data_IF_479927217643
#
_entry.id   IF_479927217643
#
_cell.length_a   1.000
_cell.length_b   1.000
_cell.length_c   1.000
_cell.angle_alpha   90.00
_cell.angle_beta   90.00
_cell.angle_gamma   90.00
#
_symmetry.space_group_name_H-M   'P 1'
#
loop_
_entity.id
_entity.type
_entity.pdbx_description
1 polymer ?
#
# COMPACT_ATOMS: atom_id res chain seq x y z
N UNK A 1 -19.84 17.62 -17.93
CA UNK A 1 -19.08 17.40 -17.38
C UNK A 1 -17.69 17.82 -17.29
N UNK A 2 -17.07 18.37 -15.89
CA UNK A 2 -16.11 19.12 -16.78
C UNK A 2 -14.80 17.95 -16.67
N UNK A 3 -13.72 18.45 -17.66
CA UNK A 3 -12.65 17.82 -17.98
C UNK A 3 -11.52 17.94 -16.70
N UNK A 4 -11.31 16.11 -16.32
CA UNK A 4 -10.66 16.22 -15.37
C UNK A 4 -9.22 17.04 -15.78
N UNK A 5 -8.55 18.03 -14.77
CA UNK A 5 -7.14 18.21 -15.07
C UNK A 5 -5.90 17.41 -14.95
N UNK A 6 -4.80 17.27 -16.00
CA UNK A 6 -3.69 16.61 -15.55
C UNK A 6 -3.56 16.22 -14.26
N UNK A 7 -3.66 17.19 -13.26
CA UNK A 7 -3.52 17.02 -11.31
C UNK A 7 -4.30 16.07 -10.89
N UNK A 8 -4.97 16.30 -11.38
CA UNK A 8 -6.84 15.41 -10.33
C UNK A 8 -6.50 14.18 -11.35
N UNK A 9 -5.87 13.97 -12.70
CA UNK A 9 -6.28 12.54 -13.19
C UNK A 9 -5.02 12.14 -12.58
N UNK A 10 -3.61 12.50 -12.65
CA UNK A 10 -2.46 12.04 -11.77
C UNK A 10 -2.73 11.83 -10.15
N UNK A 11 -3.33 12.70 -9.66
CA UNK A 11 -4.31 12.04 -8.00
C UNK A 11 -4.95 10.92 -8.66
N UNK A 12 -5.38 10.69 -9.15
CA UNK A 12 -6.56 9.72 -9.18
C UNK A 12 -5.67 8.35 -9.83
N UNK A 13 -4.82 8.21 -10.61
CA UNK A 13 -4.04 7.18 -11.02
C UNK A 13 -3.01 7.02 -9.62
N UNK A 14 -2.14 7.79 -8.85
CA UNK A 14 -1.62 7.56 -7.18
C UNK A 14 -2.75 6.45 -6.60
N UNK A 15 -3.96 7.35 -6.10
CA UNK A 15 -5.20 6.87 -5.07
C UNK A 15 -5.14 5.15 -5.80
N UNK A 16 -5.62 4.45 -7.05
CA UNK A 16 -5.78 3.46 -7.57
C UNK A 16 -4.56 2.63 -7.35
N UNK A 17 -3.43 3.18 -7.80
CA UNK A 17 -1.91 2.17 -7.43
C UNK A 17 -1.69 2.31 -6.21
N UNK A 18 -1.70 3.33 -5.27
CA UNK A 18 -1.51 2.76 -3.98
C UNK A 18 -3.10 1.77 -3.37
N UNK A 19 -3.94 1.76 -3.48
CA UNK A 19 -4.95 0.99 -3.14
C UNK A 19 -4.77 -0.69 -4.03
N UNK A 20 -4.28 -0.46 -5.23
CA UNK A 20 -4.03 -1.53 -5.71
C UNK A 20 -2.34 -2.54 -4.98
N UNK A 21 -1.36 -1.50 -4.22
CA UNK A 21 -0.59 -2.22 -3.87
C UNK A 21 -0.84 -2.63 -2.84
N UNK A 22 -1.72 -1.93 -1.79
CA UNK A 22 -2.39 -2.24 -0.55
C UNK A 22 -3.33 -3.54 -0.37
N UNK A 23 -3.99 -3.98 -1.54
CA UNK A 23 -4.36 -5.16 -1.66
C UNK A 23 -3.67 -6.40 -2.32
N UNK A 24 -2.85 -6.12 -2.98
CA UNK A 24 -1.80 -6.72 -3.58
C UNK A 24 -0.94 -7.25 -2.00
N UNK A 25 -0.88 -6.63 -1.49
CA UNK A 25 -0.05 -7.17 -0.22
C UNK A 25 -0.78 -7.48 0.93
N UNK A 26 -2.24 -7.44 1.35
CA UNK A 26 -3.10 -8.48 2.35
C UNK A 26 -2.92 -9.46 1.47
N UNK A 27 -3.32 -9.54 0.18
CA UNK A 27 -3.20 -10.67 -0.85
C UNK A 27 -1.80 -11.86 -0.38
N UNK A 28 -0.41 -11.46 -0.44
CA UNK A 28 0.67 -11.76 -0.36
C UNK A 28 1.02 -12.37 1.29
N UNK A 29 0.15 -11.67 1.86
CA UNK A 29 0.37 -12.41 3.27
C UNK A 29 -0.44 -13.82 3.68
N UNK A 30 -1.63 -14.29 2.81
CA UNK A 30 -1.98 -15.31 3.08
C UNK A 30 -0.95 -16.79 2.62
N UNK A 31 -0.14 -15.94 1.23
CA UNK A 31 0.61 -16.85 0.80
C UNK A 31 1.75 -17.25 1.80
N UNK A 32 2.88 -18.48 0.80
CA UNK A 32 3.81 -19.39 1.56
C UNK A 32 4.58 -19.52 0.59
N UNK A 33 6.28 -19.07 0.83
CA UNK A 33 7.27 -19.05 -0.07
C UNK A 33 8.27 -17.92 -0.24
N UNK A 34 9.27 -18.02 -0.69
CA UNK A 34 10.53 -17.08 -0.90
C UNK A 34 10.22 -15.94 -1.41
N UNK A 35 9.46 -16.23 -2.73
CA UNK A 35 9.34 -15.34 -3.74
C UNK A 35 7.76 -13.92 -2.70
N UNK A 36 6.53 -14.76 -2.23
CA UNK A 36 6.18 -13.76 -1.13
C UNK A 36 7.15 -13.13 -0.09
N UNK A 37 8.12 -13.90 0.32
CA UNK A 37 8.86 -12.31 1.27
C UNK A 37 9.18 -11.87 0.35
N UNK A 38 9.86 -11.73 -0.74
CA UNK A 38 10.23 -10.68 -1.62
C UNK A 38 8.82 -9.44 -2.02
N UNK A 39 7.81 -9.78 -2.56
CA UNK A 39 6.64 -9.42 -2.64
C UNK A 39 5.86 -8.70 -1.45
N UNK A 40 6.19 -9.27 -0.22
CA UNK A 40 5.76 -8.32 0.98
C UNK A 40 7.10 -7.18 1.24
N UNK A 41 8.41 -7.54 1.12
CA UNK A 41 8.96 -6.23 1.25
C UNK A 41 8.77 -5.23 0.11
N UNK A 42 8.57 -5.81 -0.86
CA UNK A 42 8.14 -4.69 -2.02
C UNK A 42 7.25 -3.93 -1.89
N UNK A 43 5.79 -4.50 -1.39
CA UNK A 43 4.86 -3.64 -0.89
C UNK A 43 5.20 -2.80 0.55
N UNK A 44 5.92 -3.09 1.17
CA UNK A 44 5.77 -3.06 2.36
C UNK A 44 6.81 -1.32 2.29
N UNK A 45 8.00 -1.55 1.62
CA UNK A 45 8.77 -0.28 1.34
C UNK A 45 7.90 0.64 0.20
N UNK A 46 6.97 0.29 -0.67
CA UNK A 46 6.03 1.39 -1.56
C UNK A 46 5.06 2.01 -0.57
N UNK A 47 4.42 1.26 0.17
CA UNK A 47 3.49 1.73 0.95
C UNK A 47 3.73 2.68 2.51
N UNK A 48 5.15 2.19 2.77
CA UNK A 48 6.11 3.17 4.21
C UNK A 48 6.17 4.44 3.13
N UNK A 49 6.75 4.76 2.05
CA UNK A 49 6.86 5.75 1.16
C UNK A 49 5.72 7.06 1.04
N UNK A 50 4.45 5.83 0.52
CA UNK A 50 3.90 6.58 0.32
C UNK A 50 2.83 7.61 2.01
N UNK A 51 3.25 6.47 2.74
CA UNK A 51 2.71 7.66 4.26
C UNK A 51 3.88 8.39 4.50
N UNK A 52 5.55 8.53 4.47
CA UNK A 52 6.14 9.14 4.86
C UNK A 52 5.94 10.47 3.70
N UNK A 53 5.85 10.39 2.53
CA UNK A 53 5.18 11.43 1.82
C UNK A 53 4.28 12.34 2.05
N UNK A 54 3.21 11.29 2.44
CA UNK A 54 1.92 11.87 2.89
C UNK A 54 2.47 13.06 3.81
N UNK A 55 3.04 12.41 5.23
CA UNK A 55 3.21 12.96 6.31
C UNK A 55 3.94 14.60 5.75
N UNK A 56 5.20 14.85 4.93
CA UNK A 56 6.02 15.44 4.64
C UNK A 56 5.04 16.47 3.60
N UNK A 57 3.87 16.43 3.16
CA UNK A 57 2.91 17.16 2.44
C UNK A 57 1.78 17.83 3.08
N UNK A 58 1.78 16.83 4.28
CA UNK A 58 0.56 17.05 5.01
C UNK A 58 -0.40 16.92 4.13
N UNK A 59 -0.39 15.89 3.93
CA UNK A 59 -1.85 14.81 3.22
C UNK A 59 -2.44 13.84 4.35
N UNK A 60 -3.69 14.21 4.01
CA UNK A 60 -4.24 12.61 5.01
C UNK A 60 -4.56 11.33 3.87
N UNK A 61 -3.72 10.52 5.06
CA UNK A 61 -3.69 8.85 4.08
C UNK A 61 -5.31 8.64 3.72
N UNK A 62 -6.39 8.85 4.23
CA UNK A 62 -7.35 8.43 4.47
C UNK A 62 -8.09 9.38 2.37
N UNK A 63 -7.36 10.45 2.10
CA UNK A 63 -7.57 10.56 1.07
C UNK A 63 -7.11 9.73 -0.24
N UNK A 64 -6.25 9.10 0.00
CA UNK A 64 -5.56 8.05 -1.15
C UNK A 64 -5.80 6.35 -0.34
N UNK A 65 -6.96 6.21 0.48
CA UNK A 65 -6.90 4.74 0.82
C UNK A 65 -6.59 3.88 1.46
N UNK A 66 -5.41 4.66 2.31
CA UNK A 66 -4.42 4.12 3.21
C UNK A 66 -5.00 4.56 5.00
N UNK A 67 -6.25 5.15 5.07
CA UNK A 67 -6.82 5.30 6.52
C UNK A 67 -6.13 4.48 7.50
N UNK A 68 -5.37 4.56 8.43
CA UNK A 68 -5.25 3.58 9.55
C UNK A 68 -4.36 2.06 8.85
N UNK A 69 -3.83 2.84 7.80
CA UNK A 69 -3.11 1.65 7.42
C UNK A 69 -1.54 1.23 8.09
N UNK A 70 -1.11 -0.04 8.50
CA UNK A 70 0.28 -0.17 9.23
C UNK A 70 0.64 -1.04 8.07
N UNK A 71 1.96 -1.02 7.67
CA UNK A 71 2.53 -1.08 6.52
C UNK A 71 3.75 -2.39 7.77
N UNK A 72 3.87 -1.96 8.63
CA UNK A 72 4.67 -3.24 9.60
C UNK A 72 3.68 -4.50 9.45
N UNK A 73 2.63 -4.60 9.41
CA UNK A 73 1.80 -6.12 9.33
C UNK A 73 2.34 -6.62 8.33
N UNK A 74 3.28 -6.60 7.54
CA UNK A 74 4.26 -6.78 6.25
C UNK A 74 4.82 -7.69 6.79
N UNK A 75 5.68 -7.19 7.75
CA UNK A 75 7.47 -7.77 8.71
C UNK A 75 6.80 -8.49 9.10
N UNK A 76 5.12 -9.11 10.10
CA UNK A 76 5.12 -10.07 10.52
C UNK A 76 5.71 -11.36 10.27
N UNK A 77 6.04 -12.53 10.98
CA UNK A 77 6.27 -14.00 10.42
C UNK A 77 4.68 -14.35 10.16
N UNK A 78 4.63 -14.98 8.63
CA UNK A 78 3.77 -15.46 8.63
C UNK A 78 3.37 -16.68 9.64
N UNK A 79 2.18 -16.90 10.14
CA UNK A 79 1.39 -17.36 10.84
C UNK A 79 0.62 -18.54 10.05
N UNK A 80 1.48 -19.38 9.51
CA UNK A 80 1.23 -20.55 9.30
C UNK A 80 1.63 -21.77 10.19
N UNK A 81 0.48 -22.03 10.75
CA UNK A 81 -0.12 -22.99 11.97
C UNK A 81 1.51 -23.37 12.50
N UNK A 82 1.57 -22.41 14.10
CA UNK A 82 2.18 -23.87 14.46
C UNK A 82 1.14 -25.30 14.67
N UNK A 83 1.47 -26.09 14.24
CA UNK A 83 0.52 -27.21 14.25
C UNK A 83 1.94 -28.23 15.38
#
# INVERSE_FOLDING_TARGET
MSELTKNDAALAVLEEVLLASRRAAEQAQDESGEFNVGLKAAYYDVLTVALEQAELFGLDPAEFGLKGYNPDVLLRPNQSKAA
#
